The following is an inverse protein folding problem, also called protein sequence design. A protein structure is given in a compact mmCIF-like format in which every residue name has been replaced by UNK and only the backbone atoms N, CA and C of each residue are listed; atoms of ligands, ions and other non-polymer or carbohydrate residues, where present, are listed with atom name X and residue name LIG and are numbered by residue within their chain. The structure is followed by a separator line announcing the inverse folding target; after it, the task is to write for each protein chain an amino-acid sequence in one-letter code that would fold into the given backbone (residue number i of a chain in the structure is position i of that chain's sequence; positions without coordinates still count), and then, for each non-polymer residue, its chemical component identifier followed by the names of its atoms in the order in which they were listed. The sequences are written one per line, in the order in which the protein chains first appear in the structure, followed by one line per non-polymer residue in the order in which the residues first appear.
data_IF_296610006064
#
_entry.id   IF_296610006064
#
_cell.length_a   1.000
_cell.length_b   1.000
_cell.length_c   1.000
_cell.angle_alpha   90.00
_cell.angle_beta   90.00
_cell.angle_gamma   90.00
#
_symmetry.space_group_name_H-M   'P 1'
#
loop_
_entity.id
_entity.type
_entity.pdbx_description
1 polymer ?
#
# COMPACT_ATOMS: atom_id res chain seq x y z
N UNK A 1 11.36 5.75 -4.95
CA UNK A 1 11.30 5.43 -3.16
C UNK A 1 10.60 4.04 -3.14
N UNK A 2 9.21 3.90 -3.90
CA UNK A 2 8.85 2.37 -3.80
C UNK A 2 9.44 1.56 -4.05
N UNK A 3 9.99 1.40 -5.41
CA UNK A 3 10.89 0.65 -6.52
C UNK A 3 12.28 0.48 -5.05
N UNK A 4 12.76 0.61 -4.62
CA UNK A 4 13.79 0.58 -3.64
C UNK A 4 12.84 0.31 -2.34
N UNK A 5 12.16 0.05 -2.13
CA UNK A 5 11.54 -0.32 -0.38
C UNK A 5 11.20 -1.65 -1.30
N UNK A 6 10.67 -1.88 -2.22
CA UNK A 6 9.82 -3.24 -2.27
C UNK A 6 11.21 -4.21 -2.79
N UNK A 7 12.48 -3.74 -3.49
CA UNK A 7 13.93 -4.78 -3.62
C UNK A 7 14.17 -5.16 -2.29
N UNK A 8 14.41 -4.17 -1.83
CA UNK A 8 14.91 -4.64 -0.17
C UNK A 8 14.44 -5.58 0.41
N UNK A 9 12.47 -5.13 0.60
CA UNK A 9 11.70 -6.47 1.52
C UNK A 9 11.40 -7.10 0.55
N UNK A 10 11.39 -7.43 -0.59
CA UNK A 10 11.04 -8.75 -1.58
C UNK A 10 12.26 -9.52 -2.11
N UNK A 11 13.18 -8.77 -1.88
CA UNK A 11 14.49 -9.37 -2.43
C UNK A 11 14.34 -11.14 -2.33
N UNK A 12 14.78 -11.80 -2.73
CA UNK A 12 14.95 -13.13 -3.17
C UNK A 12 13.56 -14.05 -2.97
N UNK A 13 12.01 -13.19 -2.68
CA UNK A 13 11.11 -13.84 -2.48
C UNK A 13 10.24 -14.29 -3.65
N UNK A 14 11.02 -13.43 -4.87
CA UNK A 14 10.12 -13.75 -6.01
C UNK A 14 10.50 -15.15 -6.63
N UNK A 15 10.01 -16.59 -6.90
CA UNK A 15 9.75 -17.89 -7.20
C UNK A 15 10.26 -17.57 -8.59
N UNK A 16 10.43 -18.86 -9.22
CA UNK A 16 10.63 -19.54 -10.63
C UNK A 16 9.46 -18.79 -11.19
N UNK A 17 8.36 -18.93 -10.69
CA UNK A 17 7.13 -18.74 -11.76
C UNK A 17 6.90 -17.04 -11.98
N UNK A 18 7.51 -16.40 -11.06
CA UNK A 18 7.52 -14.73 -11.97
C UNK A 18 8.71 -14.62 -12.35
N UNK A 19 10.21 -15.55 -12.11
CA UNK A 19 11.10 -15.27 -13.17
C UNK A 19 10.61 -15.59 -14.60
N UNK A 20 9.98 -16.61 -14.90
CA UNK A 20 10.00 -17.39 -15.81
C UNK A 20 8.76 -16.49 -16.71
N UNK A 21 8.32 -15.36 -15.84
CA UNK A 21 6.62 -14.43 -16.25
C UNK A 21 7.89 -13.04 -16.72
N UNK A 22 9.15 -12.79 -16.65
CA UNK A 22 10.02 -11.86 -16.10
C UNK A 22 9.54 -10.58 -15.61
N UNK A 23 8.68 -11.09 -14.47
CA UNK A 23 8.89 -10.29 -13.34
C UNK A 23 10.27 -10.08 -12.43
N UNK A 24 10.52 -9.20 -11.80
CA UNK A 24 11.46 -8.65 -10.90
C UNK A 24 11.29 -7.94 -9.70
N UNK A 25 11.77 -8.28 -8.47
CA UNK A 25 12.36 -7.29 -7.09
C UNK A 25 12.57 -6.11 -7.92
N UNK A 26 11.92 -5.19 -7.40
CA UNK A 26 12.03 -3.74 -7.35
C UNK A 26 11.81 -3.14 -8.55
N UNK A 27 10.92 -4.14 -9.43
CA UNK A 27 10.32 -3.40 -10.69
C UNK A 27 8.76 -3.87 -10.82
N UNK A 28 8.24 -2.89 -11.40
CA UNK A 28 6.40 -2.99 -11.58
C UNK A 28 5.95 -3.91 -12.17
N UNK A 29 4.68 -4.71 -12.07
CA UNK A 29 4.35 -5.69 -12.14
C UNK A 29 4.41 -5.47 -14.35
N UNK A 30 4.32 -6.59 -14.93
CA UNK A 30 4.37 -6.32 -16.10
C UNK A 30 3.42 -7.23 -16.95
N UNK A 31 2.32 -7.79 -15.85
CA UNK A 31 0.98 -8.59 -15.83
C UNK A 31 -0.03 -8.02 -14.95
N UNK A 32 -0.95 -8.32 -15.38
CA UNK A 32 -2.27 -8.19 -14.50
C UNK A 32 -2.03 -9.78 -12.99
N UNK A 33 -2.56 -9.71 -12.24
CA UNK A 33 -3.37 -10.33 -11.34
C UNK A 33 -4.31 -10.02 -10.39
N UNK A 34 -4.42 -11.42 -10.23
CA UNK A 34 -6.09 -11.32 -9.81
C UNK A 34 -5.76 -11.30 -7.87
N UNK A 35 -6.55 -10.01 -7.15
CA UNK A 35 -6.33 -9.73 -5.81
C UNK A 35 -8.10 -10.01 -5.26
N UNK A 36 -8.13 -10.32 -3.69
CA UNK A 36 -9.65 -10.35 -3.52
C UNK A 36 -10.26 -9.35 -3.86
N UNK A 37 -9.75 -8.04 -4.14
CA UNK A 37 -10.61 -6.91 -5.02
C UNK A 37 -10.78 -6.98 -6.41
N UNK A 38 -10.08 -7.25 -6.92
CA UNK A 38 -9.52 -6.88 -8.50
C UNK A 38 -8.62 -7.35 -9.15
N UNK A 39 -8.30 -6.39 -10.19
CA UNK A 39 -7.06 -6.95 -10.58
C UNK A 39 -5.84 -5.63 -10.45
N UNK A 40 -6.58 -5.03 -9.85
CA UNK A 40 -5.55 -3.12 -9.54
C UNK A 40 -5.59 -2.57 -10.98
N UNK A 41 -4.87 -1.57 -11.50
CA UNK A 41 -4.21 -0.78 -12.31
C UNK A 41 -3.83 -1.83 -13.20
N UNK A 42 -3.81 -1.80 -14.35
CA UNK A 42 -3.16 -2.51 -15.69
C UNK A 42 -1.80 -2.00 -15.36
N UNK A 43 -0.31 -2.81 -15.82
CA UNK A 43 0.66 -2.71 -15.92
C UNK A 43 1.25 -1.28 -17.02
N UNK A 44 0.63 -1.00 -18.23
CA UNK A 44 0.92 0.44 -18.32
C UNK A 44 0.43 1.71 -17.43
N UNK A 45 -0.49 1.56 -17.11
CA UNK A 45 -1.04 2.85 -15.98
C UNK A 45 -0.63 2.94 -15.05
N UNK A 46 0.27 1.56 -14.24
CA UNK A 46 1.16 2.01 -12.61
C UNK A 46 1.67 3.07 -12.68
N UNK A 47 2.71 3.20 -13.23
CA UNK A 47 3.84 4.59 -13.33
C UNK A 47 2.90 5.86 -13.56
N UNK A 48 1.86 6.02 -14.09
CA UNK A 48 1.30 6.99 -14.18
C UNK A 48 0.57 7.63 -12.66
N UNK A 49 -0.17 5.92 -12.29
CA UNK A 49 -0.77 6.29 -11.14
C UNK A 49 -0.43 5.88 -9.84
N UNK A 50 0.52 5.98 -9.78
CA UNK A 50 1.61 5.43 -8.55
C UNK A 50 2.32 7.81 -8.51
N UNK A 51 2.80 8.04 -10.18
CA UNK A 51 3.10 9.31 -9.90
C UNK A 51 2.44 10.09 -9.34
N UNK A 52 0.59 9.99 -9.97
CA UNK A 52 -0.38 10.99 -9.59
C UNK A 52 -0.72 10.94 -7.87
N UNK A 53 -0.24 9.56 -7.64
CA UNK A 53 -0.87 9.44 -5.99
C UNK A 53 0.18 10.24 -5.04
N UNK A 54 1.60 10.10 -5.79
CA UNK A 54 2.61 10.58 -4.95
C UNK A 54 2.77 12.29 -5.08
N UNK A 55 2.06 13.22 -6.50
CA UNK A 55 1.69 14.67 -6.22
C UNK A 55 0.56 14.81 -5.50
N UNK A 56 -0.67 13.72 -5.25
CA UNK A 56 -1.75 14.42 -4.64
C UNK A 56 -1.62 14.16 -2.97
N UNK A 57 -0.49 13.45 -2.51
CA UNK A 57 -0.39 13.02 -1.77
C UNK A 57 0.65 13.94 -1.08
N UNK A 58 1.80 14.80 -2.02
CA UNK A 58 2.38 15.93 -1.38
C UNK A 58 1.58 17.41 -1.31
N UNK A 59 0.44 17.06 -2.02
CA UNK A 59 -0.16 18.69 -1.99
C UNK A 59 -0.87 19.09 -0.77
N UNK A 60 -1.47 17.55 -0.18
CA UNK A 60 -2.17 17.26 1.29
C UNK A 60 -1.17 18.58 1.61
N UNK A 61 -2.59 19.36 3.10
CA UNK A 61 -2.06 19.98 4.35
C UNK A 61 -2.91 19.59 5.62
N UNK A 62 -3.55 18.48 5.09
CA UNK A 62 -4.76 18.05 6.79
C UNK A 62 -4.06 17.26 7.56
N UNK A 63 -4.43 16.78 8.39
CA UNK A 63 -4.39 15.81 9.38
C UNK A 63 -3.29 14.79 8.35
N UNK A 64 -2.24 14.47 9.31
CA UNK A 64 -0.82 13.23 8.80
C UNK A 64 -1.78 11.71 8.39
N UNK A 65 -2.58 11.42 9.66
CA UNK A 65 -3.27 10.12 9.61
C UNK A 65 -4.32 9.56 8.43
N UNK A 66 -4.69 11.00 8.05
CA UNK A 66 -5.43 11.05 7.26
C UNK A 66 -5.24 10.98 5.64
N UNK A 67 -3.89 11.69 5.17
CA UNK A 67 -3.19 11.02 4.51
C UNK A 67 -2.29 10.16 4.27
N UNK A 68 -1.80 9.39 5.58
CA UNK A 68 -1.29 8.33 4.98
C UNK A 68 -2.14 7.29 5.57
N UNK A 69 -3.37 7.22 5.73
CA UNK A 69 -4.48 6.05 5.11
C UNK A 69 -4.85 6.68 4.01
N UNK A 70 -4.98 7.49 3.13
CA UNK A 70 -5.35 7.47 2.14
C UNK A 70 -4.24 7.27 1.11
N UNK A 71 -3.45 7.58 1.68
CA UNK A 71 -2.19 6.67 0.00
C UNK A 71 -2.30 5.33 0.79
N UNK A 72 -2.24 4.83 1.75
CA UNK A 72 -2.25 3.01 1.91
C UNK A 72 -3.20 2.43 1.18
N UNK A 73 -4.38 2.85 1.24
CA UNK A 73 -5.81 2.57 0.35
C UNK A 73 -5.75 2.59 -0.88
N UNK A 74 -4.88 3.63 -1.40
CA UNK A 74 -4.76 4.18 -2.74
C UNK A 74 -3.33 3.34 -3.51
N UNK A 75 -2.46 3.00 -2.69
CA UNK A 75 -1.39 2.15 -3.20
C UNK A 75 -1.52 0.71 -2.91
N UNK A 76 -2.29 0.16 -2.21
CA UNK A 76 -2.92 -0.78 -1.95
C UNK A 76 -4.21 -1.55 -3.62
N UNK A 77 -4.98 -0.32 -3.54
CA UNK A 77 -6.09 -0.11 -5.35
C UNK A 77 -5.01 -0.22 -6.14
N UNK A 78 -3.85 -0.10 -6.44
CA UNK A 78 -3.02 0.37 -7.70
C UNK A 78 -2.63 -0.77 -7.96
N UNK A 79 -2.04 -1.37 -6.23
CA UNK A 79 -1.59 -2.83 -6.73
C UNK A 79 -0.18 -3.18 -7.63
N UNK A 80 0.67 -2.05 -7.54
CA UNK A 80 1.90 -1.79 -8.36
C UNK A 80 2.69 -2.84 -8.54
N UNK A 81 3.00 -4.25 -7.70
CA UNK A 81 3.88 -5.01 -8.11
C UNK A 81 3.62 -6.50 -8.30
N UNK A 82 3.87 -7.22 -8.87
CA UNK A 82 3.68 -8.77 -8.90
C UNK A 82 3.10 -9.39 -7.57
N UNK A 83 4.17 -8.69 -6.17
CA UNK A 83 3.64 -9.01 -4.96
C UNK A 83 4.48 -8.47 -4.07
N UNK A 84 4.43 -8.34 -2.79
CA UNK A 84 4.70 -7.76 -1.66
C UNK A 84 3.85 -6.25 -1.80
N UNK A 85 3.04 -6.10 -2.36
CA UNK A 85 2.18 -4.97 -2.35
C UNK A 85 1.78 -4.41 -0.76
N UNK A 86 1.67 -5.50 -0.02
CA UNK A 86 0.84 -4.84 1.14
C UNK A 86 2.32 -4.76 2.30
N UNK A 87 2.97 -5.44 1.90
CA UNK A 87 4.85 -4.45 3.02
C UNK A 87 5.03 -3.47 2.43
N UNK A 88 5.35 -3.22 1.14
CA UNK A 88 5.99 -2.03 0.61
C UNK A 88 4.46 -0.53 1.30
N UNK A 89 3.60 -1.21 0.95
CA UNK A 89 2.45 -0.57 0.92
C UNK A 89 2.38 -0.24 2.85
N UNK A 90 2.38 -0.70 3.35
CA UNK A 90 2.66 -0.71 5.06
C UNK A 90 3.99 0.42 5.52
N UNK A 91 4.97 0.25 5.09
CA UNK A 91 5.83 0.54 4.83
C UNK A 91 6.03 2.00 4.47
N UNK A 92 5.75 2.11 3.89
CA UNK A 92 5.50 3.73 2.69
C UNK A 92 4.38 4.56 3.60
N UNK A 93 3.63 3.75 3.82
CA UNK A 93 2.58 4.52 5.42
C UNK A 93 3.08 4.96 6.55
N UNK A 94 4.08 3.94 6.94
CA UNK A 94 4.72 4.48 8.39
C UNK A 94 6.23 5.58 8.20
N UNK A 95 6.31 5.25 7.24
CA UNK A 95 7.69 6.35 6.43
C UNK A 95 6.85 7.38 6.72
N UNK A 96 5.77 8.00 6.09
CA UNK A 96 4.87 9.03 5.94
C UNK A 96 4.49 9.48 7.79
N UNK A 97 3.94 8.58 8.29
CA UNK A 97 3.69 8.46 9.59
C UNK A 97 5.01 9.49 9.94
N UNK A 98 6.18 8.69 10.28
CA UNK A 98 7.17 8.77 11.02
C UNK A 98 7.18 10.25 10.66
N UNK A 99 8.03 10.59 9.07
CA UNK A 99 8.20 11.50 9.04
C UNK A 99 7.43 12.85 9.52
N UNK A 100 6.22 12.79 9.56
CA UNK A 100 5.01 13.90 9.70
C UNK A 100 4.86 13.53 11.34
N UNK A 101 5.99 13.06 12.23
CA UNK A 101 5.54 13.17 13.99
C UNK A 101 4.42 12.15 14.29
N UNK A 102 4.27 11.75 13.98
CA UNK A 102 3.48 10.68 14.47
C UNK A 102 4.32 9.10 14.39
N UNK A 103 3.82 8.79 15.69
CA UNK A 103 4.29 7.27 15.15
C UNK A 103 3.79 6.24 14.22
N UNK A 104 4.57 5.28 14.31
CA UNK A 104 4.07 4.33 12.99
C UNK A 104 2.80 3.64 13.60
N UNK A 105 2.11 2.71 12.62
CA UNK A 105 0.78 1.78 12.87
C UNK A 105 1.38 0.35 12.59
N UNK A 106 1.37 -0.38 13.36
CA UNK A 106 2.03 -1.89 13.27
C UNK A 106 0.54 -2.47 13.68
N UNK A 107 0.22 -3.26 12.20
CA UNK A 107 -0.82 -4.16 11.77
C UNK A 107 -0.20 -5.56 12.72
N UNK A 108 -0.84 -6.01 13.97
CA UNK A 108 -0.33 -6.96 14.25
C UNK A 108 -1.18 -8.04 13.87
N UNK A 109 -0.95 -9.18 13.97
CA UNK A 109 -1.32 -10.17 13.53
C UNK A 109 -2.77 -10.69 14.11
N UNK A 110 -3.24 -10.29 15.16
CA UNK A 110 -4.31 -10.37 15.97
C UNK A 110 -5.30 -9.12 15.76
N UNK A 111 -5.24 -8.38 14.95
CA UNK A 111 -5.96 -7.10 13.92
C UNK A 111 -5.47 -7.33 12.39
N UNK A 112 -5.51 -8.27 11.81
CA UNK A 112 -5.65 -8.16 10.54
C UNK A 112 -6.88 -8.72 9.71
N UNK A 113 -7.87 -9.57 10.67
CA UNK A 113 -9.66 -9.19 10.41
C UNK A 113 -10.03 -7.65 10.31
N UNK A 114 -9.51 -6.91 11.42
CA UNK A 114 -10.23 -5.59 11.35
C UNK A 114 -9.84 -4.82 10.04
N UNK A 115 -8.16 -5.08 10.03
CA UNK A 115 -7.12 -4.32 9.05
C UNK A 115 -8.15 -4.97 7.05
N UNK A 116 -8.29 -5.94 7.24
CA UNK A 116 -8.87 -6.13 5.89
C UNK A 116 -10.41 -6.19 5.94
N UNK A 117 -11.33 -6.03 6.90
CA UNK A 117 -12.25 -5.29 6.72
C UNK A 117 -12.22 -3.96 6.28
N UNK A 118 -11.73 -3.15 7.12
CA UNK A 118 -11.50 -1.77 6.61
C UNK A 118 -11.26 -1.44 5.21
N UNK A 119 -10.27 -2.33 4.97
CA UNK A 119 -9.54 -2.10 3.36
C UNK A 119 -10.95 -2.44 2.60
N UNK A 120 -11.84 -3.53 2.66
CA UNK A 120 -12.83 -4.02 1.40
C UNK A 120 -14.24 -3.10 1.98
N UNK A 121 -13.97 -2.37 2.89
CA UNK A 121 -15.18 -1.13 2.95
C UNK A 121 -14.72 -0.22 2.58
N UNK A 122 -13.75 0.42 2.38
CA UNK A 122 -12.67 1.56 1.01
C UNK A 122 -12.94 1.16 -0.32
N UNK A 123 -12.67 -0.09 -1.28
CA UNK A 123 -12.95 -0.82 -2.18
C UNK A 123 -14.33 -0.43 -2.37
N UNK A 124 -15.31 -1.32 -1.43
CA UNK A 124 -16.54 -1.41 -2.24
C UNK A 124 -17.35 -0.13 -1.55
N UNK A 125 -17.16 0.82 -1.09
CA UNK A 125 -18.01 2.38 -0.86
C UNK A 125 -17.22 3.57 -0.87
N UNK A 126 -15.82 3.46 -0.88
CA UNK A 126 -14.81 4.83 -1.02
C UNK A 126 -14.97 5.27 0.18
N UNK A 127 -15.57 4.84 1.20
CA UNK A 127 -15.27 5.25 2.65
C UNK A 127 -13.94 4.85 3.60
N UNK A 128 -13.21 6.11 3.73
CA UNK A 128 -11.90 6.02 4.46
C UNK A 128 -11.90 5.75 6.06
N UNK A 129 -13.46 6.49 6.60
CA UNK A 129 -12.96 6.55 8.23
C UNK A 129 -13.00 5.55 8.61
N UNK A 130 -13.55 4.44 8.50
CA UNK A 130 -13.40 3.38 9.54
C UNK A 130 -11.68 2.77 9.38
N UNK A 131 -11.03 3.00 8.24
CA UNK A 131 -9.86 3.17 7.98
C UNK A 131 -8.78 4.08 8.85
N UNK A 132 -8.82 5.31 8.74
CA UNK A 132 -8.42 6.43 9.59
C UNK A 132 -8.86 5.58 11.24
N UNK A 133 -9.67 5.55 11.50
CA UNK A 133 -10.06 5.21 13.39
C UNK A 133 -9.23 3.67 13.34
N UNK A 134 -9.28 2.89 12.85
CA UNK A 134 -8.20 1.58 12.72
C UNK A 134 -6.49 2.08 12.84
N UNK A 135 -6.36 3.56 12.36
CA UNK A 135 -5.08 3.38 12.24
C UNK A 135 -4.93 4.06 13.21
N UNK A 136 -5.52 4.76 13.81
CA UNK A 136 -5.61 5.78 15.38
C UNK A 136 -4.89 4.73 16.25
N UNK A 137 -5.82 4.16 15.73
CA UNK A 137 -5.84 2.72 17.56
C UNK A 137 -4.04 1.78 17.57
N UNK A 138 -4.22 1.76 16.23
CA UNK A 138 -2.71 1.19 15.90
C UNK A 138 -1.26 2.01 16.71
N UNK A 139 -1.93 3.24 15.96
CA UNK A 139 -0.68 4.16 16.50
C UNK A 139 -0.90 4.61 17.87
N UNK A 140 -1.76 4.29 18.38
CA UNK A 140 -1.85 4.43 19.99
C UNK A 140 -1.63 3.13 20.79
N UNK A 141 -1.63 1.75 20.03
CA UNK A 141 -1.13 0.48 20.21
C UNK A 141 0.35 0.66 20.60
N UNK A 142 0.80 1.12 19.09
CA UNK A 142 2.40 0.92 19.07
C UNK A 142 3.53 1.72 19.72
#
# INVERSE_FOLDING_TARGET
MNKKIHKLLIRGCYDDTHYQKDERSGEYKIHDYVTSDGIGASPSEVPDEVDALCDEVNTFSGNPLTTAAYLHLMFEQIHPFADGNGRVGRTIMNYYLMTHNYPPAIIYNEDKSPYYLALAVFDKAGEIDGFIQFLKEQTIKT
#
